data_IF_475338053190
#
_entry.id   IF_475338053190
#
_cell.length_a   1.000
_cell.length_b   1.000
_cell.length_c   1.000
_cell.angle_alpha   90.00
_cell.angle_beta   90.00
_cell.angle_gamma   90.00
#
_symmetry.space_group_name_H-M   'P 1'
#
loop_
_entity.id
_entity.type
_entity.pdbx_description
1 polymer ?
#
# COMPACT_ATOMS: atom_id res chain seq x y z
N UNK A 1 -11.17 45.45 79.13
CA UNK A 1 -10.01 46.20 78.25
C UNK A 1 -9.37 44.86 77.05
N UNK A 2 -9.50 45.29 76.41
CA UNK A 2 -8.70 45.50 74.95
C UNK A 2 -7.55 45.14 74.62
N UNK A 3 -7.01 43.97 73.60
CA UNK A 3 -7.28 44.24 72.60
C UNK A 3 -7.08 42.84 71.84
N UNK A 4 -7.12 42.41 70.76
CA UNK A 4 -7.07 42.48 69.46
C UNK A 4 -5.56 41.40 69.57
N UNK A 5 -5.71 39.94 68.86
CA UNK A 5 -5.37 39.27 67.60
C UNK A 5 -4.14 39.64 67.10
N UNK A 6 -3.69 38.75 66.64
CA UNK A 6 -2.67 38.54 65.21
C UNK A 6 -2.54 36.94 64.94
N UNK A 7 -3.35 36.12 64.77
CA UNK A 7 -3.22 34.70 64.07
C UNK A 7 -2.76 35.12 62.49
N UNK A 8 -1.42 35.42 61.88
CA UNK A 8 -0.89 36.06 60.49
C UNK A 8 -1.30 34.54 59.56
N UNK A 9 -2.60 34.53 59.35
CA UNK A 9 -2.85 33.88 58.16
C UNK A 9 -2.20 33.97 57.23
N UNK A 10 -0.65 33.64 56.35
CA UNK A 10 -0.46 33.53 55.57
C UNK A 10 -0.93 32.83 54.03
N UNK A 11 -1.86 33.71 53.57
CA UNK A 11 -2.38 32.83 52.35
C UNK A 11 -1.42 32.75 50.97
N UNK A 12 -0.75 31.84 51.05
CA UNK A 12 -0.12 31.39 50.13
C UNK A 12 -0.99 31.18 48.73
N UNK A 13 -1.75 32.07 48.34
CA UNK A 13 -2.07 32.03 47.04
C UNK A 13 -0.85 31.68 45.56
N UNK A 14 -1.53 31.15 45.44
CA UNK A 14 -0.70 29.78 44.43
C UNK A 14 -1.23 30.60 43.54
N UNK A 15 -0.82 31.82 42.62
CA UNK A 15 -0.51 31.94 41.40
C UNK A 15 -0.60 30.72 40.61
N UNK A 16 -1.83 30.36 40.13
CA UNK A 16 -1.57 29.46 39.05
C UNK A 16 -1.34 30.00 37.54
N UNK A 17 0.01 30.23 37.19
CA UNK A 17 0.17 30.84 35.70
C UNK A 17 -0.81 30.91 35.13
N UNK A 18 -1.76 32.21 34.99
CA UNK A 18 -2.41 31.85 33.67
C UNK A 18 -1.35 32.35 32.67
N UNK A 19 -1.10 30.91 31.60
CA UNK A 19 -0.68 30.83 30.80
C UNK A 19 -1.40 31.85 30.04
N UNK A 20 -1.35 33.11 29.92
CA UNK A 20 -1.91 34.27 28.84
C UNK A 20 -0.96 33.65 27.18
N UNK A 21 -1.46 32.83 26.47
CA UNK A 21 -1.32 32.69 25.47
C UNK A 21 -1.22 34.01 24.42
N UNK A 22 0.31 33.93 24.07
CA UNK A 22 0.00 35.64 23.52
C UNK A 22 -0.07 35.23 22.36
N UNK A 23 -1.23 35.70 22.18
CA UNK A 23 -2.24 35.98 20.91
C UNK A 23 -0.90 36.72 20.09
N UNK A 24 -0.28 35.48 19.14
CA UNK A 24 0.52 36.46 18.14
C UNK A 24 -0.34 37.27 16.85
N UNK A 25 -0.34 38.58 17.19
CA UNK A 25 -1.89 39.35 16.61
C UNK A 25 -1.92 38.84 15.13
N UNK A 26 -2.88 39.14 15.16
CA UNK A 26 -3.47 39.22 12.98
C UNK A 26 -2.80 39.03 12.74
N UNK A 27 -1.53 39.55 11.67
CA UNK A 27 -0.32 39.14 11.53
C UNK A 27 -0.12 37.68 11.05
N UNK A 28 0.18 37.26 12.08
CA UNK A 28 0.54 35.56 12.26
C UNK A 28 -0.79 34.36 11.91
N UNK A 29 -1.80 35.14 11.84
CA UNK A 29 -3.16 34.12 11.80
C UNK A 29 -3.14 35.06 10.03
N UNK A 30 -3.05 35.72 9.45
CA UNK A 30 -2.52 36.31 8.03
C UNK A 30 -1.60 35.92 7.43
N UNK A 31 -0.68 35.44 7.86
CA UNK A 31 0.35 34.87 7.53
C UNK A 31 -0.20 33.34 7.49
N UNK A 32 -0.24 32.68 8.11
CA UNK A 32 -1.16 31.77 8.03
C UNK A 32 -2.32 31.22 7.17
N UNK A 33 -3.07 31.89 6.61
CA UNK A 33 -4.05 32.16 5.60
C UNK A 33 -3.60 32.63 4.30
N UNK A 34 -2.22 33.35 4.39
CA UNK A 34 -1.80 33.20 3.53
C UNK A 34 -1.10 32.27 2.41
N UNK A 35 -0.13 31.41 3.28
CA UNK A 35 0.18 30.19 3.63
C UNK A 35 -0.63 29.52 3.16
N UNK A 36 -1.50 28.40 3.99
CA UNK A 36 -2.73 28.06 3.31
C UNK A 36 -3.47 28.21 1.88
N UNK A 37 -3.62 29.38 1.62
CA UNK A 37 -4.58 29.70 0.36
C UNK A 37 -3.16 29.25 -0.90
N UNK A 38 -2.01 29.69 -0.50
CA UNK A 38 -1.11 29.09 -1.77
C UNK A 38 -0.64 27.78 -1.95
N UNK A 39 -0.68 27.48 -0.25
CA UNK A 39 -0.99 25.92 -0.70
C UNK A 39 -1.96 24.98 -1.30
N UNK A 40 -3.00 25.46 -1.22
CA UNK A 40 -4.67 25.06 -1.41
C UNK A 40 -4.17 25.23 -3.43
N UNK A 41 -3.76 26.80 -3.90
CA UNK A 41 -3.46 26.96 -5.18
C UNK A 41 -2.80 25.96 -5.97
N UNK A 42 -1.05 26.16 -5.19
CA UNK A 42 -0.31 24.96 -5.57
C UNK A 42 -0.53 23.57 -5.22
N UNK A 43 -1.57 22.87 -4.36
CA UNK A 43 -2.08 21.66 -4.44
C UNK A 43 -3.06 21.59 -5.73
N UNK A 44 -3.78 22.76 -6.12
CA UNK A 44 -4.98 22.16 -7.24
C UNK A 44 -3.94 22.08 -8.71
N UNK A 45 -3.23 22.88 -9.03
CA UNK A 45 -1.84 23.23 -9.71
C UNK A 45 -1.35 21.55 -10.14
N UNK A 46 -0.77 20.78 -8.91
CA UNK A 46 0.03 19.99 -8.89
C UNK A 46 -1.02 18.76 -9.24
N UNK A 47 -2.45 18.39 -8.77
CA UNK A 47 -2.77 17.88 -8.97
C UNK A 47 -3.53 17.49 -10.33
N UNK A 48 -3.83 19.03 -11.33
CA UNK A 48 -4.02 18.68 -12.38
C UNK A 48 -3.20 18.90 -13.07
N UNK A 49 -1.86 18.52 -13.18
CA UNK A 49 -1.09 18.07 -13.76
C UNK A 49 -0.61 16.94 -13.53
N UNK A 50 -0.57 16.10 -12.46
CA UNK A 50 -0.38 14.63 -12.14
C UNK A 50 -2.07 13.64 -12.66
N UNK A 51 -2.78 14.42 -12.96
CA UNK A 51 -3.96 13.61 -13.75
C UNK A 51 -4.06 14.04 -15.24
N UNK A 52 -3.08 14.61 -15.82
CA UNK A 52 -2.56 15.20 -17.10
C UNK A 52 -1.38 13.71 -17.38
N UNK A 53 -0.70 13.91 -16.53
CA UNK A 53 0.55 12.59 -16.99
C UNK A 53 -0.44 11.29 -16.63
N UNK A 54 -1.29 11.17 -15.40
CA UNK A 54 -1.94 9.45 -15.69
C UNK A 54 -2.55 9.17 -17.00
N UNK A 55 -3.50 10.06 -17.49
CA UNK A 55 -4.03 10.03 -18.42
C UNK A 55 -3.27 10.31 -19.88
N UNK A 56 -2.56 11.29 -20.27
CA UNK A 56 -1.49 11.12 -21.57
C UNK A 56 -0.78 10.40 -21.58
N UNK A 57 0.38 9.72 -20.46
CA UNK A 57 1.16 9.35 -20.55
C UNK A 57 1.21 7.95 -19.94
N UNK A 58 0.61 7.20 -18.65
CA UNK A 58 0.00 6.48 -18.08
C UNK A 58 -0.43 5.16 -18.77
N UNK A 59 -1.81 5.82 -19.04
CA UNK A 59 -3.04 5.06 -19.84
C UNK A 59 -2.00 4.55 -21.38
N UNK A 60 -1.60 5.71 -22.32
CA UNK A 60 -0.70 4.85 -23.67
C UNK A 60 0.03 3.84 -23.13
N UNK A 61 0.60 4.50 -21.85
CA UNK A 61 2.02 3.42 -21.86
C UNK A 61 1.54 2.01 -21.51
N UNK A 62 0.04 2.08 -20.15
CA UNK A 62 -0.09 0.50 -20.12
C UNK A 62 -1.07 -0.59 -21.64
N UNK A 63 -1.93 0.44 -22.30
CA UNK A 63 -2.54 0.22 -23.38
C UNK A 63 -1.33 -0.71 -24.56
N UNK A 64 -0.14 -0.01 -24.58
CA UNK A 64 0.79 -0.61 -25.17
C UNK A 64 1.82 -1.98 -24.66
N UNK A 65 1.64 -1.77 -23.33
CA UNK A 65 1.98 -2.94 -22.29
C UNK A 65 0.90 -3.97 -22.65
N UNK A 66 -0.13 -4.24 -22.56
CA UNK A 66 -1.52 -4.46 -22.67
C UNK A 66 -1.10 -5.65 -23.95
N UNK A 67 -0.60 -4.63 -25.22
CA UNK A 67 -0.61 -5.64 -26.57
C UNK A 67 0.84 -6.21 -26.44
N UNK A 68 1.77 -5.81 -26.23
CA UNK A 68 2.55 -6.80 -26.30
C UNK A 68 2.86 -7.93 -25.47
N UNK A 69 2.37 -7.92 -23.73
CA UNK A 69 1.82 -9.21 -23.09
C UNK A 69 0.88 -9.65 -23.69
N UNK A 70 -0.32 -9.40 -24.67
CA UNK A 70 -1.13 -10.66 -25.37
C UNK A 70 -0.94 -11.00 -26.12
N UNK A 71 0.40 -10.21 -26.87
CA UNK A 71 0.85 -11.31 -28.17
C UNK A 71 1.85 -12.40 -27.53
N UNK A 72 2.98 -12.38 -25.92
CA UNK A 72 3.39 -13.01 -25.65
C UNK A 72 2.42 -13.96 -24.61
N UNK A 73 1.40 -14.27 -24.58
CA UNK A 73 0.67 -15.08 -23.77
C UNK A 73 -0.54 -15.74 -24.75
N UNK A 74 -0.45 -15.48 -26.21
CA UNK A 74 -1.52 -15.57 -27.07
C UNK A 74 0.39 -16.97 -27.69
N UNK A 75 1.08 -16.84 -27.76
CA UNK A 75 2.16 -17.55 -27.71
C UNK A 75 2.52 -18.61 -27.24
N UNK A 76 2.41 -18.86 -25.56
CA UNK A 76 2.37 -19.51 -24.85
C UNK A 76 1.58 -20.43 -24.83
N UNK A 77 0.05 -19.56 -25.21
CA UNK A 77 -1.40 -20.72 -25.16
C UNK A 77 -0.33 -21.66 -26.28
N UNK A 78 -0.15 -21.10 -27.41
CA UNK A 78 -0.06 -22.15 -29.00
C UNK A 78 1.39 -23.01 -28.81
N UNK A 79 2.20 -22.46 -27.78
CA UNK A 79 3.32 -23.53 -27.51
C UNK A 79 2.84 -24.14 -26.43
N UNK A 80 2.11 -24.17 -25.57
CA UNK A 80 1.05 -24.90 -24.65
C UNK A 80 0.56 -26.20 -25.45
N UNK A 81 -0.29 -25.94 -26.72
CA UNK A 81 -1.24 -26.81 -27.45
C UNK A 81 -0.56 -27.60 -27.81
N UNK A 82 1.03 -26.99 -28.50
CA UNK A 82 1.80 -27.54 -29.57
C UNK A 82 2.61 -28.90 -28.80
N UNK A 83 2.72 -28.42 -27.36
CA UNK A 83 3.70 -29.49 -26.28
C UNK A 83 2.50 -30.97 -26.38
N UNK A 84 1.10 -30.69 -26.27
CA UNK A 84 0.21 -31.13 -26.24
C UNK A 84 -0.45 -32.23 -26.99
N UNK A 85 -0.30 -31.38 -28.15
CA UNK A 85 -0.32 -31.78 -29.86
C UNK A 85 0.85 -33.11 -29.53
N UNK A 86 1.97 -32.92 -29.47
CA UNK A 86 3.59 -33.95 -29.42
C UNK A 86 2.84 -34.87 -28.42
N UNK A 87 2.29 -35.02 -27.65
CA UNK A 87 2.30 -35.95 -26.13
C UNK A 87 0.45 -36.73 -25.95
N UNK A 88 0.31 -36.35 -27.26
CA UNK A 88 -0.75 -37.54 -27.32
C UNK A 88 -2.04 -37.04 -26.45
N UNK A 89 -2.23 -35.24 -26.49
CA UNK A 89 -3.82 -34.71 -26.32
C UNK A 89 -3.39 -33.89 -24.31
N UNK A 90 -2.10 -34.53 -24.12
CA UNK A 90 -1.84 -34.37 -22.42
C UNK A 90 -0.74 -34.02 -22.34
N UNK A 91 -0.19 -32.99 -21.56
CA UNK A 91 0.88 -32.36 -21.22
C UNK A 91 1.90 -33.61 -21.26
N UNK A 92 2.95 -33.03 -21.54
CA UNK A 92 4.80 -34.34 -20.61
C UNK A 92 4.65 -34.11 -18.95
N UNK A 93 4.41 -35.22 -18.34
CA UNK A 93 4.92 -35.50 -17.24
C UNK A 93 6.00 -34.42 -16.68
N UNK A 94 5.87 -33.39 -15.49
CA UNK A 94 6.73 -32.64 -15.21
C UNK A 94 8.07 -33.60 -14.53
N UNK A 95 9.09 -33.11 -14.72
CA UNK A 95 10.62 -34.15 -14.46
C UNK A 95 10.26 -33.94 -12.95
N UNK A 96 10.11 -35.56 -12.07
CA UNK A 96 10.71 -35.60 -10.68
C UNK A 96 12.15 -35.63 -10.03
N UNK A 97 12.46 -34.27 -10.38
CA UNK A 97 13.74 -33.90 -9.41
C UNK A 97 13.50 -33.91 -7.75
N UNK A 98 14.03 -34.40 -7.42
CA UNK A 98 14.42 -34.20 -5.85
C UNK A 98 14.76 -33.00 -4.81
N UNK A 99 14.62 -32.12 -5.51
CA UNK A 99 15.01 -31.06 -5.40
C UNK A 99 12.97 -29.99 -5.35
N UNK A 100 12.25 -30.52 -6.27
CA UNK A 100 11.31 -30.33 -6.95
C UNK A 100 9.97 -30.63 -6.17
N UNK A 101 8.88 -30.29 -5.50
CA UNK A 101 7.91 -30.47 -4.82
C UNK A 101 8.44 -31.12 -3.55
N UNK A 102 9.18 -30.93 -3.03
CA UNK A 102 10.23 -30.84 -1.93
C UNK A 102 9.02 -31.21 -0.74
N UNK A 103 8.54 -31.56 0.41
CA UNK A 103 8.27 -31.18 1.60
C UNK A 103 8.13 -31.79 2.63
N UNK A 104 9.20 -30.88 3.59
CA UNK A 104 9.70 -31.23 4.66
C UNK A 104 8.49 -31.40 5.84
N UNK A 105 7.50 -30.41 5.70
CA UNK A 105 6.40 -30.90 7.14
C UNK A 105 5.08 -30.70 5.69
N UNK A 106 4.15 -31.15 6.24
CA UNK A 106 3.04 -30.87 5.28
C UNK A 106 2.67 -29.51 5.82
N UNK A 107 1.35 -29.14 4.99
CA UNK A 107 0.94 -27.82 4.73
C UNK A 107 -0.73 -28.43 6.06
N UNK A 108 -0.76 -27.61 6.49
CA UNK A 108 -2.00 -27.23 7.63
C UNK A 108 -3.60 -27.51 6.57
N UNK A 109 -3.74 -27.08 5.64
CA UNK A 109 -4.96 -27.18 4.39
C UNK A 109 -4.89 -28.74 3.69
N UNK A 110 -3.69 -29.23 3.09
CA UNK A 110 -4.16 -30.20 2.00
C UNK A 110 -2.47 -30.53 1.64
N UNK A 111 -2.09 -31.26 0.87
CA UNK A 111 -0.87 -31.84 0.26
C UNK A 111 -0.45 -30.88 -0.63
N UNK A 112 -1.23 -29.62 -1.41
CA UNK A 112 -0.94 -29.12 -2.63
C UNK A 112 -0.91 -27.67 -2.26
N UNK A 113 -0.56 -26.44 -2.51
CA UNK A 113 0.15 -25.20 -2.26
C UNK A 113 -1.38 -24.72 -2.25
N UNK A 114 -1.26 -23.43 -1.44
CA UNK A 114 -2.71 -22.13 -1.92
C UNK A 114 -2.81 -22.03 -3.10
N UNK A 115 -2.09 -21.86 -4.19
CA UNK A 115 -2.39 -21.07 -5.25
C UNK A 115 -1.91 -22.80 -6.77
N UNK A 116 -2.33 -23.55 -5.71
CA UNK A 116 -2.10 -24.92 -7.06
C UNK A 116 -3.50 -24.94 -8.05
N UNK A 117 -2.72 -25.62 -9.15
CA UNK A 117 -3.53 -25.20 -10.18
C UNK A 117 -3.25 -26.77 -11.14
N UNK A 118 -4.21 -27.63 -11.01
CA UNK A 118 -3.95 -29.27 -11.43
C UNK A 118 -3.69 -29.28 -13.15
N UNK A 119 -4.02 -28.35 -14.07
CA UNK A 119 -3.57 -28.19 -15.23
C UNK A 119 -2.05 -27.94 -15.63
N UNK A 120 -1.64 -27.50 -14.81
CA UNK A 120 -0.11 -26.70 -14.89
C UNK A 120 1.21 -27.11 -13.52
N UNK A 121 0.18 -27.80 -12.62
CA UNK A 121 1.25 -28.56 -11.18
C UNK A 121 1.21 -29.64 -11.25
N UNK A 122 2.19 -30.41 -10.59
CA UNK A 122 2.10 -32.02 -10.44
C UNK A 122 1.10 -32.04 -9.41
N UNK A 123 -0.13 -32.77 -8.86
CA UNK A 123 -0.76 -32.89 -8.05
C UNK A 123 0.56 -33.93 -6.91
N UNK A 124 0.08 -33.16 -5.82
CA UNK A 124 1.24 -33.96 -4.68
C UNK A 124 0.08 -35.08 -3.60
N UNK A 125 -1.19 -34.89 -3.92
CA UNK A 125 -1.90 -35.93 -3.38
C UNK A 125 -1.36 -37.58 -2.71
N UNK A 126 -1.03 -37.82 -4.08
CA UNK A 126 -0.79 -39.14 -3.90
C UNK A 126 0.85 -39.54 -3.81
N UNK A 127 1.93 -38.57 -3.38
CA UNK A 127 3.22 -38.50 -3.74
C UNK A 127 4.17 -38.99 -2.09
#
# INVERSE_FOLDING_TARGET
MLFAARTSVRQLARAVPRRNFATTGESALEKYLAEDKALQHHAAQTTDLWRKISYYVCIPGIAVCVAWVYNAEVEHAAHIEHLKHENGGVLPETPGYDFLNRRAKPFPWGPNSLFFNAHVNKDMSEA
#
